data_IF_778697523803
#
_entry.id   IF_778697523803
#
_cell.length_a   1.000
_cell.length_b   1.000
_cell.length_c   1.000
_cell.angle_alpha   90.00
_cell.angle_beta   90.00
_cell.angle_gamma   90.00
#
_symmetry.space_group_name_H-M   'P 1'
#
loop_
_entity.id
_entity.type
_entity.pdbx_description
1 polymer ?
#
# COMPACT_ATOMS: atom_id res chain seq x y z
N UNK A 1 5.72 20.02 15.82
CA UNK A 1 4.18 19.98 15.27
C UNK A 1 3.26 20.80 14.61
N UNK A 2 3.01 21.12 13.17
CA UNK A 2 2.57 22.03 12.88
C UNK A 2 1.36 21.80 12.34
N UNK A 3 -0.24 22.03 13.15
CA UNK A 3 -1.65 22.03 12.93
C UNK A 3 -2.01 22.80 11.85
N UNK A 4 -2.68 22.09 11.09
CA UNK A 4 -2.94 22.52 9.78
C UNK A 4 -4.73 22.41 9.57
N UNK A 5 -5.42 22.89 8.94
CA UNK A 5 -6.75 22.71 8.69
C UNK A 5 -7.05 22.90 7.44
N UNK A 6 -8.18 21.99 6.50
CA UNK A 6 -8.42 21.62 5.50
C UNK A 6 -9.19 20.67 5.00
N UNK A 7 -9.34 20.32 3.66
CA UNK A 7 -10.13 19.26 3.37
C UNK A 7 -9.49 18.30 2.66
N UNK A 8 -9.61 17.19 3.65
CA UNK A 8 -8.91 15.45 3.56
C UNK A 8 -10.09 15.11 2.75
N UNK A 9 -9.29 14.56 1.77
CA UNK A 9 -9.82 13.47 0.76
C UNK A 9 -9.19 11.73 1.13
N UNK A 10 -10.15 10.56 1.86
CA UNK A 10 -9.47 9.11 1.29
C UNK A 10 -10.11 8.55 0.44
N UNK A 11 -9.39 7.66 -0.61
CA UNK A 11 -9.99 6.97 -1.65
C UNK A 11 -9.77 5.69 -1.48
N UNK A 12 -10.59 4.54 -1.89
CA UNK A 12 -10.24 3.22 -1.23
C UNK A 12 -10.73 2.44 -2.36
N UNK A 13 -10.15 1.17 -2.49
CA UNK A 13 -10.17 0.09 -3.51
C UNK A 13 -10.63 -1.04 -2.82
N UNK A 14 -12.46 -1.16 -3.10
CA UNK A 14 -13.50 -2.00 -2.35
C UNK A 14 -12.83 -3.48 -3.55
N UNK A 15 -13.56 -4.63 -2.82
CA UNK A 15 -13.14 -5.67 -3.36
C UNK A 15 -11.56 -6.46 -3.23
N UNK A 16 -10.90 -5.32 -2.96
CA UNK A 16 -9.02 -5.44 -3.11
C UNK A 16 -8.72 -6.75 -1.62
N UNK A 17 -9.45 -6.96 -0.36
CA UNK A 17 -9.41 -7.97 0.11
C UNK A 17 -10.05 -9.39 -0.18
N UNK A 18 -10.64 -9.28 -0.84
CA UNK A 18 -11.10 -10.75 -1.60
C UNK A 18 -10.30 -10.85 -2.88
N UNK A 19 -9.36 -9.98 -3.29
CA UNK A 19 -8.53 -10.21 -4.52
C UNK A 19 -7.18 -10.90 -4.09
N UNK A 20 -6.84 -10.38 -2.67
CA UNK A 20 -5.52 -10.70 -2.14
C UNK A 20 -5.67 -11.67 -1.40
N UNK A 21 -6.90 -12.56 -1.42
CA UNK A 21 -7.00 -13.72 -1.10
C UNK A 21 -7.28 -14.82 -1.92
N UNK A 22 -6.72 -14.52 -3.29
CA UNK A 22 -6.59 -15.93 -4.34
C UNK A 22 -5.43 -15.64 -4.13
N UNK A 23 -4.85 -17.34 -4.27
CA UNK A 23 -3.08 -17.65 -4.38
C UNK A 23 -1.84 -17.25 -4.97
N UNK A 24 -0.88 -17.23 -4.40
CA UNK A 24 0.07 -16.71 -4.28
C UNK A 24 0.73 -16.30 -5.88
N UNK A 25 0.83 -16.58 -6.93
CA UNK A 25 0.93 -16.47 -8.03
C UNK A 25 -0.11 -15.31 -8.55
N UNK A 26 -1.30 -15.32 -8.06
CA UNK A 26 -2.24 -13.63 -8.72
C UNK A 26 -1.41 -12.21 -7.64
N UNK A 27 -0.79 -12.66 -6.36
CA UNK A 27 -0.90 -11.50 -5.72
C UNK A 27 0.41 -10.50 -6.12
N UNK A 28 1.03 -10.76 -6.89
CA UNK A 28 2.08 -9.66 -7.86
C UNK A 28 1.08 -9.14 -8.95
N UNK A 29 0.49 -9.62 -10.00
CA UNK A 29 -0.40 -9.18 -10.67
C UNK A 29 -1.89 -8.56 -9.72
N UNK A 30 -2.13 -8.72 -8.83
CA UNK A 30 -2.83 -7.94 -7.97
C UNK A 30 -2.32 -6.31 -7.30
N UNK A 31 -1.56 -6.37 -7.00
CA UNK A 31 -0.53 -5.65 -6.75
C UNK A 31 -0.25 -4.52 -7.87
N UNK A 32 0.08 -4.97 -9.10
CA UNK A 32 0.42 -4.06 -10.13
C UNK A 32 -0.98 -3.49 -10.56
N UNK A 33 -2.23 -4.33 -10.66
CA UNK A 33 -3.36 -3.59 -11.21
C UNK A 33 -3.76 -2.56 -9.78
N UNK A 34 -3.91 -2.66 -8.65
CA UNK A 34 -3.97 -2.33 -7.76
C UNK A 34 -3.13 -0.80 -8.01
N UNK A 35 -1.92 -1.27 -8.14
CA UNK A 35 -0.92 0.14 -8.09
C UNK A 35 -1.49 1.37 -10.27
N UNK A 36 -1.48 0.49 -10.24
CA UNK A 36 -2.16 1.29 -12.19
C UNK A 36 -3.32 1.89 -11.65
N UNK A 37 -4.08 1.58 -10.66
CA UNK A 37 -5.55 2.17 -10.69
C UNK A 37 -5.59 3.31 -9.67
N UNK A 38 -4.88 3.21 -8.70
CA UNK A 38 -4.39 4.30 -7.48
C UNK A 38 -3.20 5.31 -8.70
N UNK A 39 -2.84 4.99 -9.10
CA UNK A 39 -1.84 6.10 -10.37
C UNK A 39 -3.24 6.73 -11.41
N UNK A 40 -3.78 6.19 -11.58
CA UNK A 40 -5.30 6.93 -12.28
C UNK A 40 -5.88 8.08 -11.72
N UNK A 41 -6.28 7.45 -10.36
CA UNK A 41 -7.32 8.18 -9.05
C UNK A 41 -5.90 9.31 -8.93
N UNK A 42 -4.91 9.14 -8.78
CA UNK A 42 -3.52 10.43 -8.20
C UNK A 42 -3.07 11.56 -9.37
N UNK A 43 -3.61 10.62 -10.93
CA UNK A 43 -2.94 11.46 -11.87
C UNK A 43 -4.31 12.38 -12.22
N UNK A 44 -5.55 12.17 -11.75
CA UNK A 44 -6.55 12.57 -11.95
C UNK A 44 -6.61 14.03 -10.55
N UNK A 45 -6.38 13.71 -10.00
CA UNK A 45 -6.56 14.66 -8.64
C UNK A 45 -5.36 16.14 -9.11
N UNK A 46 -6.17 16.99 -8.88
CA UNK A 46 -5.56 18.63 -9.43
C UNK A 46 -4.97 19.75 -8.70
N UNK A 47 -5.11 20.38 -8.12
CA UNK A 47 -4.77 21.76 -7.02
C UNK A 47 -5.75 22.06 -6.58
N UNK A 48 -6.53 22.15 -5.60
CA UNK A 48 -6.08 22.41 -4.09
C UNK A 48 -5.36 20.56 -3.72
N UNK A 49 -5.67 19.50 -3.90
CA UNK A 49 -5.47 18.08 -3.30
C UNK A 49 -3.99 18.42 -3.73
N UNK A 50 -3.59 17.23 -2.68
CA UNK A 50 -1.82 16.81 -2.70
C UNK A 50 -1.89 15.52 -2.11
N UNK A 51 -1.26 14.52 -3.09
CA UNK A 51 -1.25 12.91 -2.15
C UNK A 51 -0.30 13.22 -1.07
N UNK A 52 -1.12 12.67 -0.10
CA UNK A 52 0.34 12.80 1.20
C UNK A 52 0.52 11.48 1.42
N UNK A 53 0.03 10.43 1.77
CA UNK A 53 -0.25 9.05 1.90
C UNK A 53 -0.48 8.11 0.81
N UNK A 54 0.21 7.07 0.84
CA UNK A 54 -0.58 5.80 0.39
C UNK A 54 -0.44 4.58 2.04
N UNK A 55 -1.58 4.15 1.66
CA UNK A 55 -2.10 2.60 2.63
C UNK A 55 -2.37 1.76 2.10
N UNK A 56 -2.10 1.07 1.21
CA UNK A 56 -1.59 -0.16 0.37
C UNK A 56 -2.68 -0.03 -0.91
N UNK A 57 -4.10 -0.64 -0.59
CA UNK A 57 -5.07 0.01 -1.44
C UNK A 57 -5.94 0.95 -1.22
N UNK A 58 -5.69 2.38 -0.76
CA UNK A 58 -6.01 3.29 -0.04
C UNK A 58 -5.17 4.44 -0.78
N UNK A 59 -5.77 5.49 -1.25
CA UNK A 59 -4.83 7.06 -1.03
C UNK A 59 -5.29 7.98 -0.37
N UNK A 60 -4.34 9.28 0.70
CA UNK A 60 -5.21 9.66 1.39
C UNK A 60 -3.96 11.26 0.56
N UNK A 61 -5.37 12.11 0.02
CA UNK A 61 -4.80 13.37 -0.44
C UNK A 61 -5.63 14.69 0.90
N UNK A 62 -4.75 15.82 0.89
CA UNK A 62 -5.08 16.55 1.37
C UNK A 62 -4.97 18.06 1.02
N UNK A 63 -5.89 18.69 1.06
CA UNK A 63 -5.88 20.35 0.41
C UNK A 63 -6.08 21.33 1.69
N UNK A 64 -4.83 21.99 1.84
CA UNK A 64 -4.93 23.08 3.29
C UNK A 64 -5.88 24.40 2.90
N UNK A 65 -6.21 24.41 3.81
CA UNK A 65 -7.33 25.75 4.12
C UNK A 65 -6.31 27.06 4.36
N UNK A 66 -6.40 27.90 3.88
CA UNK A 66 -6.02 29.11 4.76
C UNK A 66 -7.68 29.77 5.24
N UNK A 67 -7.49 30.52 6.51
CA UNK A 67 -8.56 31.05 7.40
C UNK A 67 -9.67 31.85 6.31
N UNK A 68 -10.51 31.43 6.06
CA UNK A 68 -12.07 32.19 5.26
C UNK A 68 -11.87 31.79 4.03
N UNK A 69 -11.03 30.58 3.64
CA UNK A 69 -10.93 29.80 2.06
C UNK A 69 -11.44 28.67 2.57
N UNK A 70 -12.00 28.27 3.55
CA UNK A 70 -12.43 26.79 3.56
C UNK A 70 -13.64 26.29 2.78
N UNK A 71 -14.19 27.17 2.40
CA UNK A 71 -15.96 26.77 1.32
C UNK A 71 -15.16 26.45 0.02
N UNK A 72 -14.04 27.73 0.35
CA UNK A 72 -13.13 27.75 -1.41
C UNK A 72 -13.07 26.19 -1.88
N UNK A 73 -11.65 25.95 -0.60
CA UNK A 73 -11.24 24.55 -0.75
C UNK A 73 -12.25 23.61 -0.85
N UNK A 74 -13.54 23.77 -0.12
CA UNK A 74 -14.41 22.25 0.32
C UNK A 74 -14.69 22.54 -1.39
N UNK A 75 -15.23 23.33 -1.99
CA UNK A 75 -15.89 23.33 -3.44
C UNK A 75 -14.72 23.08 -4.26
N UNK A 76 -13.43 23.52 -4.03
CA UNK A 76 -12.38 22.75 -5.44
C UNK A 76 -12.37 21.74 -4.99
N UNK A 77 -12.46 21.03 -3.96
CA UNK A 77 -11.84 19.79 -4.07
C UNK A 77 -13.26 18.75 -4.03
N UNK A 78 -14.42 19.15 -3.88
CA UNK A 78 -16.21 18.48 -3.99
C UNK A 78 -15.69 18.14 -5.91
N UNK A 79 -16.02 19.45 -6.37
CA UNK A 79 -15.74 19.00 -8.10
C UNK A 79 -15.13 17.98 -8.65
N UNK A 80 -13.50 17.83 -7.90
CA UNK A 80 -12.90 16.95 -8.53
C UNK A 80 -13.30 15.48 -8.26
N UNK A 81 -13.94 15.12 -7.59
CA UNK A 81 -14.66 13.64 -7.07
C UNK A 81 -14.88 12.96 -8.58
N UNK A 82 -15.48 13.44 -8.84
CA UNK A 82 -16.57 12.93 -10.13
C UNK A 82 -15.27 12.64 -11.84
N UNK A 83 -14.11 13.05 -11.34
CA UNK A 83 -12.69 12.84 -12.23
C UNK A 83 -12.47 11.86 -11.82
N UNK A 84 -12.05 11.68 -10.44
CA UNK A 84 -11.21 10.70 -10.11
C UNK A 84 -11.60 9.13 -10.30
N UNK A 85 -13.22 9.42 -9.88
CA UNK A 85 -14.34 8.20 -10.14
C UNK A 85 -14.01 7.35 -11.69
N UNK A 86 -14.13 8.59 -12.35
CA UNK A 86 -13.90 8.10 -13.98
C UNK A 86 -13.15 8.01 -14.56
N UNK A 87 -11.60 8.21 -13.88
CA UNK A 87 -10.12 8.07 -14.14
C UNK A 87 -10.11 6.70 -13.64
N UNK A 88 -10.54 6.08 -12.32
CA UNK A 88 -10.20 4.82 -12.10
C UNK A 88 -11.19 3.72 -12.83
N UNK A 89 -12.55 4.20 -12.89
CA UNK A 89 -13.42 3.48 -14.24
C UNK A 89 -12.79 3.14 -15.58
N UNK A 90 -12.21 3.94 -16.03
CA UNK A 90 -11.43 4.44 -17.27
C UNK A 90 -10.68 3.35 -17.28
N UNK A 91 -9.97 3.43 -16.19
CA UNK A 91 -8.55 2.50 -15.72
C UNK A 91 -8.77 1.01 -15.77
N UNK A 92 -9.97 0.75 -15.11
CA UNK A 92 -10.25 -0.41 -14.66
C UNK A 92 -10.32 -1.07 -16.23
N UNK A 93 -11.67 -0.24 -17.05
CA UNK A 93 -12.06 -1.06 -18.35
C UNK A 93 -10.54 -0.93 -18.88
N UNK A 94 -9.69 -0.23 -19.15
CA UNK A 94 -8.54 -0.24 -19.91
C UNK A 94 -7.71 -1.55 -19.47
N UNK A 95 -7.51 -1.80 -18.36
CA UNK A 95 -7.23 -3.20 -17.89
C UNK A 95 -7.72 -4.58 -18.27
N UNK A 96 -9.34 -4.46 -17.99
CA UNK A 96 -9.65 -5.35 -18.50
C UNK A 96 -9.89 -5.94 -20.47
N UNK A 97 -9.87 -5.06 -20.86
CA UNK A 97 -9.36 -4.82 -22.43
C UNK A 97 -8.00 -5.47 -23.09
N UNK A 98 -6.85 -5.13 -21.77
CA UNK A 98 -5.65 -5.86 -21.76
C UNK A 98 -4.97 -7.16 -21.75
N UNK A 99 -6.20 -7.35 -20.31
CA UNK A 99 -6.00 -8.77 -19.33
C UNK A 99 -6.57 -9.99 -19.63
N UNK A 100 -7.61 -9.80 -20.89
CA UNK A 100 -8.78 -10.91 -21.87
C UNK A 100 -7.40 -12.36 -22.29
N UNK A 101 -6.33 -12.21 -21.75
CA UNK A 101 -6.18 -13.50 -21.92
C UNK A 101 -5.08 -14.20 -21.06
N UNK A 102 -4.91 -13.11 -19.62
CA UNK A 102 -4.38 -13.96 -18.38
C UNK A 102 -5.28 -15.17 -18.09
N UNK A 103 -4.50 -15.55 -17.58
CA UNK A 103 -5.50 -17.11 -16.49
C UNK A 103 -5.47 -17.13 -14.99
N UNK A 104 -5.03 -16.26 -14.17
CA UNK A 104 -4.64 -15.70 -12.93
C UNK A 104 -6.23 -15.10 -12.23
N UNK A 105 -6.96 -15.00 -11.18
CA UNK A 105 -7.82 -15.18 -10.66
C UNK A 105 -7.82 -13.20 -10.44
N UNK A 106 -6.82 -12.59 -10.21
CA UNK A 106 -6.35 -11.15 -10.37
C UNK A 106 -7.18 -10.63 -11.81
N UNK A 107 -6.35 -11.16 -12.72
CA UNK A 107 -6.61 -10.66 -13.85
C UNK A 107 -7.99 -10.75 -14.64
N UNK A 108 -8.93 -11.75 -13.93
CA UNK A 108 -9.92 -12.25 -14.28
C UNK A 108 -11.21 -11.46 -13.61
N UNK A 109 -10.51 -11.07 -12.27
CA UNK A 109 -11.80 -10.63 -11.15
C UNK A 109 -11.51 -8.96 -10.91
N UNK A 110 -10.64 -7.85 -12.51
CA UNK A 110 -10.80 -6.74 -11.79
C UNK A 110 -12.00 -6.06 -12.57
N UNK A 111 -12.74 -6.62 -12.80
CA UNK A 111 -14.39 -6.07 -13.57
C UNK A 111 -15.11 -5.96 -11.98
N UNK A 112 -14.61 -6.32 -10.67
CA UNK A 112 -15.52 -6.19 -9.62
C UNK A 112 -14.92 -5.33 -8.69
N UNK A 113 -13.42 -4.64 -9.01
CA UNK A 113 -12.96 -3.64 -7.82
C UNK A 113 -13.60 -2.25 -8.12
N UNK A 114 -13.85 -1.15 -6.81
CA UNK A 114 -15.16 -0.29 -7.34
C UNK A 114 -14.19 0.35 -6.19
N UNK A 115 -14.27 2.22 -6.66
CA UNK A 115 -13.32 2.84 -5.97
C UNK A 115 -14.76 3.51 -5.02
N UNK A 116 -14.26 3.75 -3.41
CA UNK A 116 -14.59 4.37 -2.40
C UNK A 116 -13.87 5.43 -2.08
N UNK A 117 -14.90 7.01 -1.88
CA UNK A 117 -14.17 8.32 -1.39
C UNK A 117 -15.17 8.29 0.01
N UNK A 118 -14.12 8.87 1.23
CA UNK A 118 -14.34 9.79 2.52
C UNK A 118 -14.05 10.92 1.94
N UNK A 119 -14.90 12.25 2.76
CA UNK A 119 -14.35 13.27 2.52
C UNK A 119 -14.54 13.87 3.56
N UNK A 120 -13.51 14.67 4.26
CA UNK A 120 -13.47 15.70 5.62
C UNK A 120 -13.12 16.92 5.51
N UNK A 121 -13.62 17.77 6.11
CA UNK A 121 -12.81 18.56 6.35
C UNK A 121 -12.54 18.91 7.89
N UNK A 122 -11.31 19.11 8.26
CA UNK A 122 -10.74 19.11 10.11
C UNK A 122 -9.81 19.49 10.19
N UNK A 123 -9.01 19.01 11.09
CA UNK A 123 -7.48 19.24 12.16
C UNK A 123 -6.80 18.33 11.84
N UNK A 124 -5.50 18.50 11.02
CA UNK A 124 -4.59 17.25 11.12
C UNK A 124 -3.19 18.00 11.27
N UNK A 125 -1.95 16.76 11.47
CA UNK A 125 -0.90 17.39 11.62
C UNK A 125 0.19 16.44 10.75
N UNK A 126 0.84 17.81 10.10
CA UNK A 126 1.99 16.71 9.62
C UNK A 126 3.12 16.22 10.89
N UNK A 127 3.62 15.47 10.25
CA UNK A 127 4.61 14.94 10.98
C UNK A 127 5.80 13.49 10.16
N UNK A 128 6.73 14.31 10.51
CA UNK A 128 8.16 13.57 9.72
C UNK A 128 8.73 12.44 10.79
N UNK A 129 8.87 11.02 10.13
CA UNK A 129 9.21 9.98 10.82
C UNK A 129 10.41 9.37 10.16
N UNK A 130 11.35 9.28 10.90
CA UNK A 130 12.45 8.97 9.44
C UNK A 130 12.63 9.46 8.29
N UNK A 131 12.04 8.78 7.20
CA UNK A 131 11.94 8.73 5.51
C UNK A 131 10.45 9.64 5.32
N UNK A 132 9.49 9.26 6.38
CA UNK A 132 8.16 9.03 5.79
C UNK A 132 7.90 10.53 6.28
N UNK A 133 6.86 10.72 5.42
CA UNK A 133 5.93 11.89 5.88
C UNK A 133 4.43 11.13 6.20
N UNK A 134 3.81 11.44 7.47
CA UNK A 134 2.31 11.25 7.63
C UNK A 134 1.88 12.33 8.24
N UNK A 135 0.35 12.10 7.89
CA UNK A 135 -0.53 12.85 8.12
C UNK A 135 -1.41 12.15 9.58
N UNK A 136 -1.40 13.16 11.29
CA UNK A 136 -2.09 12.63 11.69
C UNK A 136 -2.77 13.05 12.00
N UNK A 137 -4.06 12.24 13.29
CA UNK A 137 -5.06 13.92 13.81
C UNK A 137 -6.45 12.58 13.50
N UNK A 138 -7.54 12.90 14.88
CA UNK A 138 -8.95 12.25 14.03
C UNK A 138 -9.26 12.57 13.44
N UNK A 139 -9.08 13.51 12.47
CA UNK A 139 -9.61 13.29 10.97
C UNK A 139 -9.19 12.79 10.21
N UNK A 140 -8.22 11.78 10.40
CA UNK A 140 -7.82 10.77 9.53
C UNK A 140 -8.77 9.23 10.04
N UNK A 141 -8.60 9.47 11.14
CA UNK A 141 -9.62 8.17 11.88
C UNK A 141 -10.99 8.27 11.00
N UNK A 142 -11.63 9.29 11.41
CA UNK A 142 -12.98 9.54 10.47
C UNK A 142 -12.73 9.10 9.20
N UNK A 143 -11.82 9.29 8.44
CA UNK A 143 -12.29 8.77 7.44
C UNK A 143 -11.76 7.28 6.75
N UNK A 144 -10.67 6.78 7.90
CA UNK A 144 -10.57 5.50 8.04
C UNK A 144 -12.30 4.67 8.53
N UNK A 145 -12.58 5.14 9.22
CA UNK A 145 -13.86 4.78 10.33
C UNK A 145 -14.97 4.84 8.93
N UNK A 146 -15.41 6.00 8.14
CA UNK A 146 -16.19 6.11 7.15
C UNK A 146 -15.98 4.85 6.17
N UNK A 147 -14.92 5.09 5.53
CA UNK A 147 -14.53 3.68 4.49
C UNK A 147 -14.88 2.31 4.94
N UNK A 148 -14.06 1.95 6.20
CA UNK A 148 -14.75 0.59 6.66
C UNK A 148 -15.72 0.78 7.43
N UNK A 149 -16.86 1.48 7.46
CA UNK A 149 -18.46 1.36 7.13
C UNK A 149 -19.66 0.80 6.01
N UNK A 150 -20.69 -0.16 6.76
CA UNK A 150 -21.25 -0.76 5.17
C UNK A 150 -22.14 0.01 4.76
N UNK A 151 -21.95 0.18 3.49
CA UNK A 151 -23.01 1.12 2.53
C UNK A 151 -23.86 0.09 1.55
N UNK A 152 -24.77 0.41 0.81
CA UNK A 152 -25.59 -0.13 0.09
C UNK A 152 -25.17 -0.49 -1.17
N UNK A 153 -23.64 0.12 -1.70
CA UNK A 153 -23.06 -0.49 -2.64
C UNK A 153 -21.56 -0.10 -2.42
N UNK A 154 -20.55 -0.44 -3.89
CA UNK A 154 -19.21 -0.88 -3.20
C UNK A 154 -18.52 0.28 -4.41
N UNK A 155 -19.31 1.23 -4.76
CA UNK A 155 -19.42 2.81 -5.61
C UNK A 155 -19.81 3.68 -4.76
N UNK A 156 -19.55 4.65 -3.53
CA UNK A 156 -19.68 5.44 -3.18
C UNK A 156 -18.50 6.47 -2.81
N UNK A 157 -19.49 7.76 -2.81
CA UNK A 157 -18.40 9.17 -1.74
C UNK A 157 -19.23 8.99 -0.92
N UNK A 158 -18.55 9.07 0.19
CA UNK A 158 -19.33 9.83 1.79
C UNK A 158 -18.87 11.08 2.23
N UNK A 159 -19.79 12.29 2.43
CA UNK A 159 -19.03 13.46 2.95
C UNK A 159 -19.71 13.85 4.67
N UNK A 160 -18.60 14.15 5.46
CA UNK A 160 -19.09 14.49 6.51
C UNK A 160 -20.03 15.92 6.48
N UNK A 161 -20.79 15.96 7.70
CA UNK A 161 -21.46 17.27 7.47
C UNK A 161 -21.18 18.59 7.58
N UNK A 162 -19.98 18.46 8.30
CA UNK A 162 -18.92 19.99 8.12
C UNK A 162 -18.07 20.51 6.61
N UNK A 163 -17.84 18.90 6.16
CA UNK A 163 -17.55 18.73 4.97
C UNK A 163 -18.93 19.22 3.46
N UNK A 164 -19.91 18.48 3.63
CA UNK A 164 -20.76 19.03 3.20
C UNK A 164 -21.44 20.24 2.90
N UNK A 165 -21.67 20.87 3.84
CA UNK A 165 -21.94 22.81 4.57
C UNK A 165 -20.88 23.49 3.77
N UNK A 166 -19.56 23.26 3.64
CA UNK A 166 -18.73 23.94 3.30
C UNK A 166 -18.46 23.82 1.96
N UNK A 167 -18.77 22.93 0.82
CA UNK A 167 -18.89 22.25 -0.43
C UNK A 167 -20.04 22.31 -1.41
N UNK A 168 -21.25 22.93 -0.66
CA UNK A 168 -22.52 22.63 -0.87
C UNK A 168 -22.84 21.15 -1.91
N UNK A 169 -22.36 19.90 -1.29
CA UNK A 169 -22.71 18.87 -1.48
C UNK A 169 -21.23 18.17 -2.88
N UNK A 170 -21.86 17.38 -3.45
CA UNK A 170 -21.50 17.10 -5.00
C UNK A 170 -22.37 17.11 -5.78
N UNK A 171 -21.90 18.21 -7.39
CA UNK A 171 -22.11 18.13 -8.52
C UNK A 171 -23.48 18.84 -8.23
N UNK A 172 -24.23 19.78 -7.80
CA UNK A 172 -25.25 20.38 -7.51
C UNK A 172 -26.23 19.10 -7.37
N UNK A 173 -26.14 18.20 -6.91
CA UNK A 173 -27.11 17.11 -6.28
C UNK A 173 -27.46 16.97 -4.85
N UNK A 174 -28.37 15.96 -4.25
CA UNK A 174 -28.85 16.05 -3.22
C UNK A 174 -28.25 14.85 -2.89
N UNK A 175 -27.85 14.15 -1.66
CA UNK A 175 -27.34 12.91 -1.35
C UNK A 175 -28.34 11.97 -1.51
N UNK A 176 -27.78 10.66 -2.11
CA UNK A 176 -28.96 9.71 -2.15
C UNK A 176 -29.08 8.11 -0.73
N UNK A 177 -28.46 8.97 0.18
CA UNK A 177 -28.75 8.60 1.78
C UNK A 177 -27.67 8.86 2.65
N UNK A 178 -27.84 8.56 3.94
CA UNK A 178 -26.69 8.96 5.20
C UNK A 178 -26.15 7.40 5.89
N UNK A 179 -25.34 8.37 6.46
CA UNK A 179 -24.62 6.85 6.89
C UNK A 179 -24.10 6.98 8.34
N UNK A 180 -24.34 6.45 9.22
CA UNK A 180 -23.87 7.08 10.66
C UNK A 180 -22.56 6.08 11.52
N UNK A 181 -21.52 6.65 11.24
CA UNK A 181 -20.52 5.82 12.20
C UNK A 181 -20.27 6.49 13.50
N UNK A 182 -19.31 5.20 14.04
CA UNK A 182 -19.09 5.59 15.31
C UNK A 182 -17.64 6.20 15.25
N UNK A 183 -17.16 7.15 15.85
CA UNK A 183 -15.60 7.54 16.05
C UNK A 183 -15.49 7.87 17.22
N UNK A 184 -13.89 7.00 18.19
CA UNK A 184 -13.78 7.55 19.64
C UNK A 184 -15.25 7.06 20.57
N UNK A 185 -16.06 6.82 20.14
CA UNK A 185 -17.20 6.39 20.82
C UNK A 185 -18.49 7.86 20.65
N UNK A 186 -18.60 8.51 19.78
CA UNK A 186 -19.03 9.45 19.27
C UNK A 186 -19.88 9.11 17.80
N UNK A 187 -20.76 9.07 17.48
CA UNK A 187 -21.49 9.05 16.34
C UNK A 187 -21.96 9.85 15.93
N UNK A 188 -20.95 9.70 14.60
CA UNK A 188 -21.46 10.91 13.08
C UNK A 188 -22.27 10.37 12.18
N UNK A 189 -22.99 11.57 11.59
CA UNK A 189 -23.49 11.44 10.15
C UNK A 189 -22.70 12.10 9.19
N UNK A 190 -23.02 10.94 8.19
CA UNK A 190 -22.73 11.63 6.92
C UNK A 190 -23.46 11.21 5.53
N UNK A 191 -23.09 12.03 4.54
CA UNK A 191 -24.22 12.11 3.79
C UNK A 191 -23.42 11.09 2.58
N UNK A 192 -24.17 10.53 1.81
CA UNK A 192 -23.31 9.40 1.25
C UNK A 192 -24.34 9.66 -0.55
N UNK A 193 -23.51 9.17 -1.48
CA UNK A 193 -23.44 9.87 -2.71
C UNK A 193 -23.27 8.68 -3.33
N UNK A 194 -23.85 7.71 -4.09
CA UNK A 194 -23.40 6.26 -5.35
C UNK A 194 -23.31 7.43 -6.20
N UNK A 195 -22.10 6.89 -7.09
CA UNK A 195 -21.90 7.58 -7.93
C UNK A 195 -21.96 6.47 -9.28
N UNK A 196 -22.69 7.39 -10.34
CA UNK A 196 -23.34 6.63 -11.30
C UNK A 196 -21.82 6.54 -12.55
N UNK A 197 -21.56 5.31 -12.54
CA UNK A 197 -20.20 4.80 -13.56
C UNK A 197 -20.61 5.93 -14.76
N UNK A 198 -19.79 6.71 -15.48
CA UNK A 198 -20.37 7.24 -16.69
C UNK A 198 -19.84 6.24 -17.72
N UNK A 199 -21.28 6.18 -18.35
CA UNK A 199 -21.23 5.33 -19.89
C UNK A 199 -19.81 5.75 -20.98
N UNK A 200 -19.15 6.04 -20.24
CA UNK A 200 -17.87 5.67 -21.12
C UNK A 200 -17.77 4.52 -22.47
N UNK A 201 -17.81 5.43 -23.42
CA UNK A 201 -17.96 4.16 -24.72
C UNK A 201 -16.82 3.89 -25.56
N UNK A 202 -15.84 2.92 -24.39
CA UNK A 202 -14.43 2.88 -24.69
C UNK A 202 -14.63 2.00 -25.83
N UNK A 203 -14.36 2.69 -26.96
CA UNK A 203 -14.46 1.90 -28.61
C UNK A 203 -13.04 1.16 -28.67
N UNK A 204 -13.51 -0.32 -28.84
CA UNK A 204 -12.41 -1.11 -28.78
C UNK A 204 -10.91 -0.43 -29.79
N UNK A 205 -10.00 -0.61 -29.87
CA UNK A 205 -9.22 -0.43 -31.40
C UNK A 205 -9.19 -1.15 -32.10
N UNK A 206 -9.83 -1.03 -33.36
CA UNK A 206 -9.97 -1.62 -34.56
C UNK A 206 -8.97 -2.29 -34.48
N UNK A 207 -8.99 -3.79 -34.70
CA UNK A 207 -7.92 -4.73 -34.98
C UNK A 207 -6.99 -5.31 -34.55
N UNK A 208 -6.80 -5.48 -32.98
CA UNK A 208 -5.28 -6.82 -33.16
C UNK A 208 -6.02 -7.63 -32.64
N UNK A 209 -5.09 -9.20 -32.76
CA UNK A 209 -5.38 -10.16 -31.93
C UNK A 209 -4.39 -10.49 -30.69
N UNK A 210 -3.50 -11.43 -30.53
CA UNK A 210 -3.38 -11.88 -28.58
C UNK A 210 -2.20 -10.93 -28.34
N UNK A 211 -3.31 -10.50 -27.76
CA UNK A 211 -2.30 -9.09 -27.45
C UNK A 211 -1.45 -8.46 -26.38
N UNK A 212 -0.40 -9.74 -25.30
CA UNK A 212 0.74 -9.74 -24.85
C UNK A 212 1.69 -9.05 -25.86
N UNK A 213 1.97 -8.48 -26.78
CA UNK A 213 2.79 -7.39 -27.66
C UNK A 213 2.46 -6.24 -27.93
N UNK A 214 0.99 -5.79 -27.70
CA UNK A 214 0.52 -4.67 -27.59
C UNK A 214 0.41 -3.71 -26.54
N UNK A 215 0.62 -4.01 -25.33
CA UNK A 215 0.79 -3.33 -24.44
C UNK A 215 1.83 -2.05 -24.07
N UNK A 216 2.97 -2.65 -24.17
CA UNK A 216 4.74 -2.24 -24.54
C UNK A 216 4.06 -0.90 -25.58
N UNK A 217 3.72 -1.27 -26.82
CA UNK A 217 3.65 -0.42 -27.87
C UNK A 217 2.47 0.22 -28.10
N UNK A 218 0.94 0.13 -27.48
CA UNK A 218 0.48 0.95 -27.72
C UNK A 218 0.80 2.69 -26.92
N UNK A 219 1.39 1.86 -25.46
CA UNK A 219 2.29 3.07 -24.49
C UNK A 219 3.22 4.05 -25.84
N UNK A 220 4.09 2.67 -26.17
CA UNK A 220 5.01 3.53 -26.95
C UNK A 220 4.51 4.71 -28.44
N UNK A 221 3.54 3.93 -28.92
CA UNK A 221 2.70 4.84 -30.27
C UNK A 221 2.10 6.25 -29.80
N UNK A 222 1.65 6.27 -28.57
CA UNK A 222 1.19 7.57 -27.82
C UNK A 222 2.43 8.64 -27.61
N UNK A 223 3.35 7.90 -27.12
CA UNK A 223 4.34 8.85 -26.90
C UNK A 223 5.86 9.40 -28.12
N UNK A 224 5.15 8.32 -28.81
CA UNK A 224 6.36 8.21 -30.47
C UNK A 224 5.56 9.29 -30.77
N UNK A 225 4.29 9.78 -30.88
CA UNK A 225 3.19 10.87 -32.26
C UNK A 225 3.58 12.35 -31.36
N UNK A 226 4.55 12.73 -30.50
CA UNK A 226 5.41 13.50 -31.00
C UNK A 226 4.98 15.14 -30.95
N UNK A 227 3.74 15.41 -29.81
CA UNK A 227 3.31 16.30 -29.00
C UNK A 227 4.44 16.86 -28.40
N UNK A 228 5.49 17.71 -28.26
CA UNK A 228 6.91 17.78 -28.00
C UNK A 228 6.95 18.66 -26.48
N UNK A 229 7.86 18.19 -25.43
CA UNK A 229 8.78 18.86 -24.70
C UNK A 229 9.64 19.50 -25.66
N UNK A 230 10.65 20.16 -24.60
CA UNK A 230 11.75 20.49 -25.56
C UNK A 230 13.21 19.95 -25.18
N UNK A 231 14.20 19.83 -26.25
CA UNK A 231 15.45 19.28 -26.02
C UNK A 231 16.16 19.94 -25.12
N UNK A 232 17.43 18.77 -24.29
CA UNK A 232 18.48 18.01 -25.25
C UNK A 232 19.41 17.10 -24.66
N UNK A 233 19.57 16.17 -24.99
CA UNK A 233 21.38 15.76 -24.41
C UNK A 233 20.88 14.84 -25.29
N UNK A 234 22.30 14.37 -25.64
CA UNK A 234 22.56 13.23 -26.53
C UNK A 234 24.03 12.53 -26.53
N UNK A 235 24.47 11.81 -25.18
CA UNK A 235 25.49 11.51 -25.21
C UNK A 235 25.54 10.02 -24.11
N UNK A 236 25.33 8.69 -24.05
CA UNK A 236 25.79 7.68 -23.77
C UNK A 236 25.61 5.90 -24.62
N UNK A 237 26.57 5.38 -24.75
CA UNK A 237 27.11 4.05 -25.30
C UNK A 237 25.68 2.94 -24.56
N UNK A 238 25.09 1.89 -25.00
CA UNK A 238 24.89 0.56 -24.35
C UNK A 238 26.37 0.10 -23.84
N UNK A 239 26.12 -1.05 -23.07
CA UNK A 239 26.82 -2.56 -22.68
C UNK A 239 25.75 -3.47 -22.02
N UNK A 240 25.76 -4.46 -22.90
CA UNK A 240 25.04 -5.99 -22.65
C UNK A 240 24.74 -6.59 -21.77
N UNK A 241 23.70 -7.45 -21.39
CA UNK A 241 23.47 -8.48 -20.42
C UNK A 241 23.33 -10.08 -21.34
N UNK A 242 23.11 -10.87 -20.58
CA UNK A 242 23.03 -12.29 -20.44
C UNK A 242 22.66 -12.94 -18.88
N UNK A 243 21.91 -13.95 -18.37
CA UNK A 243 20.74 -13.78 -19.07
C UNK A 243 20.26 -14.88 -20.12
N UNK A 244 21.25 -16.31 -19.73
CA UNK A 244 21.17 -17.51 -19.58
C UNK A 244 21.55 -18.37 -18.39
N UNK A 245 20.59 -19.11 -17.93
CA UNK A 245 20.11 -20.45 -18.64
C UNK A 245 18.75 -21.37 -18.13
N UNK A 246 18.34 -21.96 -18.86
CA UNK A 246 17.88 -23.26 -18.65
C UNK A 246 16.75 -23.54 -17.56
N UNK A 247 17.45 -23.26 -15.91
CA UNK A 247 16.63 -24.22 -14.85
C UNK A 247 15.20 -24.24 -14.99
N UNK A 248 14.76 -25.45 -15.03
CA UNK A 248 12.97 -25.17 -15.58
C UNK A 248 11.95 -25.58 -15.22
N UNK A 249 10.40 -26.34 -15.74
CA UNK A 249 9.44 -27.37 -15.57
C UNK A 249 9.21 -27.68 -13.36
N UNK A 250 7.83 -26.97 -14.19
CA UNK A 250 7.03 -28.19 -13.14
C UNK A 250 6.82 -28.11 -11.84
N UNK A 251 7.56 -28.21 -10.79
CA UNK A 251 7.54 -28.25 -9.50
C UNK A 251 9.00 -27.70 -9.39
N UNK A 252 8.75 -26.57 -8.03
CA UNK A 252 9.73 -26.05 -7.59
C UNK A 252 10.16 -24.77 -8.54
N UNK A 253 10.49 -23.56 -7.62
CA UNK A 253 10.95 -22.43 -7.99
C UNK A 253 10.08 -21.06 -9.14
N UNK A 254 9.24 -20.60 -8.24
CA UNK A 254 8.10 -19.55 -9.31
C UNK A 254 9.28 -18.00 -9.96
N UNK A 255 10.33 -18.38 -8.91
CA UNK A 255 11.21 -17.78 -10.11
C UNK A 255 11.58 -17.25 -11.82
N UNK A 256 10.91 -18.82 -12.19
CA UNK A 256 11.32 -18.37 -13.65
C UNK A 256 10.27 -17.74 -14.55
N UNK A 257 8.74 -17.44 -14.21
CA UNK A 257 8.17 -16.69 -14.52
C UNK A 257 8.37 -15.88 -14.60
N UNK A 258 8.65 -14.36 -13.50
CA UNK A 258 9.00 -13.88 -12.86
C UNK A 258 10.03 -13.33 -13.88
N UNK A 259 11.07 -14.08 -14.53
CA UNK A 259 12.36 -13.90 -15.15
C UNK A 259 11.71 -13.46 -16.37
N UNK A 260 10.73 -14.23 -17.38
CA UNK A 260 10.03 -13.85 -18.41
C UNK A 260 9.39 -12.54 -18.48
N UNK A 261 8.83 -12.20 -17.55
CA UNK A 261 7.41 -10.92 -17.11
C UNK A 261 8.69 -9.84 -17.36
N UNK A 262 10.05 -9.75 -16.61
CA UNK A 262 10.73 -8.97 -16.55
C UNK A 262 11.70 -8.53 -17.59
N UNK A 263 12.07 -9.82 -18.25
CA UNK A 263 12.84 -9.84 -19.95
C UNK A 263 11.91 -9.42 -21.19
N UNK A 264 10.49 -9.38 -20.67
CA UNK A 264 9.36 -8.63 -21.82
C UNK A 264 9.38 -6.97 -21.43
N UNK A 265 9.21 -6.82 -19.99
CA UNK A 265 8.93 -5.21 -19.37
C UNK A 265 9.90 -4.29 -19.97
N UNK A 266 11.20 -4.66 -19.58
CA UNK A 266 12.11 -3.58 -20.11
C UNK A 266 12.50 -2.96 -21.18
N UNK A 267 11.38 -3.51 -22.19
CA UNK A 267 11.58 -2.92 -23.78
C UNK A 267 11.36 -1.43 -24.07
N UNK A 268 10.34 -0.99 -23.00
CA UNK A 268 9.86 0.35 -23.15
C UNK A 268 9.83 1.15 -21.45
N UNK A 269 10.73 2.05 -21.53
CA UNK A 269 10.96 2.82 -20.43
C UNK A 269 9.50 3.61 -19.51
N UNK A 270 9.00 3.79 -18.15
CA UNK A 270 9.97 3.64 -16.69
C UNK A 270 9.37 3.28 -15.90
N UNK A 271 9.33 2.16 -15.86
CA UNK A 271 8.58 1.40 -14.42
C UNK A 271 10.09 0.73 -14.03
N UNK A 272 10.74 1.15 -12.93
CA UNK A 272 11.68 0.58 -12.42
C UNK A 272 11.45 -0.12 -11.14
N UNK A 273 10.88 -1.25 -11.26
CA UNK A 273 10.44 -2.47 -10.59
C UNK A 273 11.89 -2.92 -10.12
N UNK A 274 12.20 -3.41 -8.81
CA UNK A 274 13.61 -3.65 -8.39
C UNK A 274 12.92 -4.69 -7.69
N UNK A 275 13.30 -6.30 -7.89
CA UNK A 275 13.06 -7.13 -6.55
C UNK A 275 14.52 -7.22 -6.05
N UNK A 276 14.85 -7.32 -4.41
CA UNK A 276 16.09 -7.07 -3.90
C UNK A 276 15.79 -8.14 -2.63
N UNK A 277 17.26 -9.17 -2.21
CA UNK A 277 16.92 -10.07 -1.37
C UNK A 277 16.52 -8.72 0.27
N UNK A 278 15.54 -9.21 1.03
CA UNK A 278 15.80 -8.45 2.08
C UNK A 278 15.42 -9.17 3.41
N UNK A 279 16.07 -8.34 4.24
CA UNK A 279 15.56 -9.23 6.11
C UNK A 279 14.57 -7.73 5.87
N UNK A 280 13.19 -8.14 6.80
CA UNK A 280 11.77 -7.59 7.24
C UNK A 280 11.90 -7.66 8.32
N UNK A 281 11.81 -7.40 9.42
CA UNK A 281 11.17 -6.75 10.58
C UNK A 281 10.06 -6.21 10.66
N UNK A 282 9.03 -6.70 11.18
CA UNK A 282 7.81 -5.72 11.42
C UNK A 282 7.64 -6.13 12.83
N UNK A 283 7.48 -4.73 13.52
CA UNK A 283 7.12 -4.14 14.67
C UNK A 283 5.47 -4.13 15.19
N UNK A 284 5.03 -4.82 15.90
CA UNK A 284 4.01 -4.58 16.45
C UNK A 284 3.62 -3.74 17.84
N UNK A 285 3.20 -3.33 18.62
CA UNK A 285 2.82 -3.06 19.87
C UNK A 285 1.64 -2.19 20.21
N UNK A 286 1.05 -3.14 21.61
CA UNK A 286 -0.36 -2.95 22.11
C UNK A 286 0.07 -2.51 23.64
N UNK A 287 -0.85 -1.61 23.98
CA UNK A 287 -1.16 -1.06 25.03
C UNK A 287 -2.29 -2.04 25.48
N UNK A 288 -2.83 -2.34 26.83
CA UNK A 288 -3.79 -2.61 27.52
C UNK A 288 -4.99 -1.08 27.13
N UNK A 289 -6.00 -1.47 26.86
CA UNK A 289 -7.16 -0.83 25.99
C UNK A 289 -7.50 0.75 26.52
N UNK A 290 -7.14 1.16 27.78
CA UNK A 290 -7.07 2.61 28.22
C UNK A 290 -5.99 3.33 27.88
N UNK A 291 -5.08 3.12 27.03
CA UNK A 291 -4.23 4.09 26.99
C UNK A 291 -3.65 4.36 25.06
N UNK A 292 -4.42 4.95 24.35
CA UNK A 292 -3.95 4.66 23.14
C UNK A 292 -2.39 5.72 22.76
N UNK A 293 -2.65 6.87 23.41
CA UNK A 293 -1.22 7.91 23.28
C UNK A 293 0.02 7.24 24.14
N UNK A 294 0.10 5.78 24.59
CA UNK A 294 0.92 4.81 24.95
C UNK A 294 1.52 3.64 23.38
N UNK A 295 0.80 3.91 22.83
CA UNK A 295 0.99 2.91 21.25
C UNK A 295 1.90 3.77 20.74
N UNK A 296 1.33 4.87 20.45
CA UNK A 296 1.93 6.04 19.74
C UNK A 296 3.32 6.38 20.01
N UNK A 297 3.23 6.67 21.17
CA UNK A 297 4.53 6.93 21.98
C UNK A 297 5.39 6.10 22.15
N UNK A 298 5.66 4.67 22.46
CA UNK A 298 5.79 3.17 22.36
C UNK A 298 6.52 3.76 20.76
N UNK A 299 5.95 3.76 19.74
CA UNK A 299 6.74 3.36 18.28
C UNK A 299 7.62 4.57 17.64
N UNK A 300 7.18 5.84 18.42
CA UNK A 300 8.05 6.55 18.51
C UNK A 300 9.47 6.54 18.98
N UNK A 301 9.57 5.74 19.96
CA UNK A 301 10.57 5.96 20.44
C UNK A 301 11.42 4.65 19.86
N UNK A 302 10.72 3.61 19.50
CA UNK A 302 11.57 2.33 18.94
C UNK A 302 11.89 3.00 17.50
N UNK A 303 11.19 3.91 16.60
CA UNK A 303 11.60 4.49 15.42
C UNK A 303 12.81 5.57 15.52
N UNK A 304 13.08 6.01 17.09
CA UNK A 304 13.91 6.55 17.03
C UNK A 304 15.60 6.29 17.85
N UNK A 305 14.82 5.11 18.07
CA UNK A 305 16.31 4.20 18.52
C UNK A 305 16.80 2.85 17.40
N UNK A 306 16.15 2.66 16.85
CA UNK A 306 16.27 2.20 15.32
C UNK A 306 17.77 2.52 14.98
N UNK A 307 18.80 1.75 14.27
CA UNK A 307 19.92 2.46 13.80
C UNK A 307 20.10 1.29 12.67
N UNK A 308 20.74 1.55 11.83
CA UNK A 308 21.13 0.84 10.68
C UNK A 308 22.08 -0.66 11.12
N UNK A 309 20.85 -1.68 10.31
CA UNK A 309 20.63 -0.88 8.65
C UNK A 309 19.10 -0.69 8.42
N UNK A 310 18.41 -0.78 9.64
CA UNK A 310 17.07 -1.00 9.47
C UNK A 310 16.67 0.54 8.95
N UNK A 311 15.75 0.85 7.56
CA UNK A 311 15.09 1.36 7.17
C UNK A 311 13.26 0.78 7.17
N UNK A 312 13.03 2.51 7.92
CA UNK A 312 11.42 2.57 7.83
C UNK A 312 10.69 2.43 6.33
N UNK A 313 9.91 1.51 5.85
CA UNK A 313 9.10 1.33 4.83
C UNK A 313 7.82 1.83 5.40
N UNK A 314 6.67 1.57 6.18
CA UNK A 314 5.86 1.40 6.38
C UNK A 314 5.36 1.82 8.46
N UNK A 315 4.36 3.08 8.57
CA UNK A 315 3.85 2.80 9.49
C UNK A 315 3.00 3.38 9.93
N UNK A 316 2.39 2.46 10.69
CA UNK A 316 0.41 2.39 11.00
C UNK A 316 0.23 2.43 12.20
N UNK A 317 -0.95 2.19 13.01
CA UNK A 317 -1.51 2.91 14.18
C UNK A 317 -0.48 2.15 15.29
N UNK A 318 -0.49 0.61 15.45
CA UNK A 318 0.18 0.58 16.28
C UNK A 318 1.38 -0.79 16.06
N UNK A 319 1.78 -0.89 14.59
CA UNK A 319 2.32 -1.52 13.54
C UNK A 319 3.92 -0.91 13.14
N UNK A 320 5.15 -1.23 12.60
CA UNK A 320 5.64 -0.60 12.07
C UNK A 320 6.25 -1.65 11.31
N UNK A 321 6.77 -1.48 9.81
CA UNK A 321 7.55 -2.73 9.17
C UNK A 321 8.90 -1.63 8.45
N UNK A 322 9.94 -2.43 9.11
CA UNK A 322 11.15 -1.97 9.16
C UNK A 322 11.88 -3.15 7.83
N UNK A 323 12.70 -2.90 7.49
CA UNK A 323 13.69 -3.61 5.99
C UNK A 323 14.92 -3.53 6.08
N UNK A 324 16.06 -4.21 5.50
CA UNK A 324 17.18 -4.02 5.25
C UNK A 324 17.32 -4.89 4.35
N UNK A 325 18.36 -4.44 2.85
CA UNK A 325 18.43 -4.68 1.93
C UNK A 325 19.94 -5.24 1.93
N UNK A 326 19.76 -6.94 1.68
CA UNK A 326 20.65 -8.12 1.70
C UNK A 326 21.66 -8.57 0.77
N UNK A 327 21.65 -7.72 -0.11
CA UNK A 327 22.60 -8.14 -1.40
C UNK A 327 23.77 -8.50 -1.74
N UNK A 328 24.68 -8.59 -0.37
CA UNK A 328 26.03 -8.59 0.03
C UNK A 328 26.60 -9.82 0.62
N UNK A 329 25.73 -9.77 1.99
CA UNK A 329 25.69 -11.01 2.95
C UNK A 329 24.51 -10.62 3.72
N UNK A 330 23.62 -11.64 3.55
CA UNK A 330 22.54 -11.97 4.42
C UNK A 330 22.36 -12.43 5.58
N UNK A 331 24.02 -13.24 5.93
CA UNK A 331 23.65 -13.24 7.44
C UNK A 331 24.29 -12.41 7.95
N UNK A 332 25.22 -11.13 7.37
CA UNK A 332 25.45 -9.67 8.53
C UNK A 332 24.51 -9.43 8.65
N UNK A 333 23.34 -8.92 7.74
CA UNK A 333 22.51 -8.11 7.46
C UNK A 333 21.48 -8.79 8.44
N UNK A 334 21.00 -10.27 8.48
CA UNK A 334 20.08 -10.39 9.40
C UNK A 334 20.62 -10.57 11.04
N UNK A 335 21.87 -10.70 11.29
CA UNK A 335 22.23 -10.60 12.27
C UNK A 335 22.33 -9.38 13.23
N UNK A 336 22.83 -8.38 12.37
CA UNK A 336 22.55 -7.14 12.35
C UNK A 336 21.17 -6.48 12.56
N UNK A 337 20.03 -7.26 12.27
CA UNK A 337 19.05 -6.65 12.44
C UNK A 337 18.20 -7.17 13.64
N UNK A 338 19.01 -8.28 13.71
CA UNK A 338 18.41 -9.30 15.26
C UNK A 338 18.75 -8.73 16.35
N UNK A 339 20.49 -8.23 16.01
CA UNK A 339 20.78 -7.21 17.44
C UNK A 339 20.46 -5.75 17.65
N UNK A 340 19.28 -5.18 16.70
CA UNK A 340 18.54 -4.12 16.86
C UNK A 340 17.60 -4.49 18.24
N UNK A 341 16.62 -5.50 18.33
CA UNK A 341 15.63 -6.26 18.73
C UNK A 341 15.30 -5.94 20.42
N UNK A 342 16.89 -6.22 20.84
CA UNK A 342 16.46 -5.72 22.52
C UNK A 342 16.64 -4.17 22.66
N UNK A 343 16.91 -3.30 21.68
CA UNK A 343 17.44 -1.87 21.85
C UNK A 343 15.82 -1.42 21.70
N UNK A 344 15.25 -1.61 20.64
CA UNK A 344 13.58 -1.45 19.78
C UNK A 344 12.77 -2.13 21.81
N UNK A 345 13.08 -3.49 22.28
CA UNK A 345 12.11 -3.78 23.23
C UNK A 345 11.89 -3.11 24.36
N UNK A 346 13.81 -2.51 24.54
CA UNK A 346 13.79 -1.62 26.20
C UNK A 346 12.95 -0.35 25.67
N UNK A 347 12.69 0.36 24.53
CA UNK A 347 12.14 1.24 24.23
C UNK A 347 10.58 1.49 24.25
N UNK A 348 10.26 0.56 24.24
CA UNK A 348 8.49 -0.33 24.01
C UNK A 348 8.09 -0.89 25.60
N UNK A 349 8.84 -0.92 26.03
CA UNK A 349 8.73 -1.85 27.85
C UNK A 349 7.55 -1.81 28.26
N UNK A 350 6.61 -0.80 28.29
CA UNK A 350 5.28 -0.33 28.97
C UNK A 350 4.29 -0.79 28.37
N UNK A 351 4.50 -1.83 26.86
CA UNK A 351 3.37 -2.12 26.23
C UNK A 351 3.50 -3.54 26.10
N UNK A 352 2.80 -4.38 25.14
CA UNK A 352 2.78 -6.15 24.73
C UNK A 352 4.07 -5.11 23.15
N UNK A 353 4.68 -6.29 22.76
CA UNK A 353 5.86 -5.98 22.18
C UNK A 353 5.69 -7.39 21.09
N UNK A 354 5.42 -7.28 19.64
CA UNK A 354 5.98 -8.36 18.87
C UNK A 354 6.85 -8.19 18.05
N UNK A 355 7.72 -8.44 17.47
CA UNK A 355 8.87 -8.94 16.82
C UNK A 355 8.31 -9.62 15.77
N UNK A 356 8.70 -9.44 14.75
CA UNK A 356 8.70 -11.00 13.36
C UNK A 356 9.69 -10.40 12.70
N UNK A 357 10.72 -11.11 12.45
CA UNK A 357 11.87 -11.53 11.47
C UNK A 357 11.98 -12.39 10.32
N UNK A 358 11.64 -11.94 9.12
CA UNK A 358 11.57 -12.64 8.10
C UNK A 358 12.52 -12.42 7.05
N UNK A 359 13.04 -13.22 6.33
CA UNK A 359 14.15 -12.99 4.82
C UNK A 359 13.24 -13.86 4.04
N UNK A 360 13.61 -12.82 2.59
CA UNK A 360 12.90 -13.32 1.39
C UNK A 360 12.86 -12.36 0.06
N UNK A 361 12.40 -11.79 -0.72
CA UNK A 361 12.60 -10.88 -1.10
C UNK A 361 11.26 -9.82 -1.67
N UNK A 362 11.53 -8.42 -1.98
CA UNK A 362 10.77 -7.46 -1.82
C UNK A 362 10.88 -6.85 -3.11
N UNK A 363 10.10 -6.47 -3.49
CA UNK A 363 9.79 -5.83 -4.80
C UNK A 363 9.54 -3.88 -4.66
N UNK A 364 10.53 -3.75 -4.63
CA UNK A 364 9.96 -2.52 -4.68
C UNK A 364 9.79 -1.33 -6.01
N UNK A 365 8.85 -0.60 -5.89
CA UNK A 365 7.74 0.30 -6.92
C UNK A 365 7.64 1.77 -6.89
N UNK A 366 7.78 2.32 -7.58
CA UNK A 366 7.62 3.57 -7.07
C UNK A 366 5.94 4.29 -7.82
N UNK A 367 5.26 4.55 -6.71
CA UNK A 367 3.55 5.51 -7.35
C UNK A 367 3.79 6.80 -7.23
N UNK A 368 4.02 7.42 -8.18
CA UNK A 368 4.19 8.63 -8.54
C UNK A 368 5.11 9.12 -7.72
N UNK A 369 5.40 9.74 -6.39
CA UNK A 369 6.70 10.48 -5.66
C UNK A 369 6.44 9.23 -4.27
N UNK A 370 6.32 8.01 -4.16
CA UNK A 370 6.16 7.33 -2.83
C UNK A 370 7.07 5.77 -3.58
N UNK A 371 7.77 5.17 -2.60
CA UNK A 371 8.51 4.52 -3.00
C UNK A 371 7.64 3.03 -2.15
N UNK A 372 7.46 2.13 -2.66
CA UNK A 372 6.20 1.26 -1.71
C UNK A 372 6.91 -0.27 -2.25
N UNK A 373 6.71 -1.04 -1.61
CA UNK A 373 7.49 -2.04 -1.24
C UNK A 373 6.46 -3.36 -0.86
N UNK A 374 6.20 -4.69 -1.66
CA UNK A 374 5.33 -5.73 -1.89
C UNK A 374 6.05 -6.72 -2.52
N UNK A 375 5.37 -7.60 -2.54
CA UNK A 375 5.48 -8.95 -2.92
C UNK A 375 5.10 -10.07 -2.02
N UNK A 376 5.43 -11.48 -1.96
CA UNK A 376 4.57 -12.60 -1.35
C UNK A 376 5.56 -12.79 -0.14
N UNK A 377 6.83 -12.62 0.21
CA UNK A 377 7.08 -13.03 1.47
C UNK A 377 7.15 -10.96 1.92
N UNK A 378 6.83 -10.33 1.68
CA UNK A 378 6.06 -9.09 2.49
C UNK A 378 4.69 -8.97 2.79
N UNK A 379 3.98 -9.44 2.02
CA UNK A 379 2.52 -10.17 2.76
C UNK A 379 2.71 -11.52 3.68
N UNK A 380 3.64 -12.04 3.48
CA UNK A 380 3.71 -13.14 4.74
C UNK A 380 4.14 -12.75 5.93
N UNK A 381 5.02 -11.76 5.90
CA UNK A 381 5.41 -11.36 7.22
C UNK A 381 4.58 -10.31 7.65
N UNK A 382 3.48 -9.57 7.02
CA UNK A 382 2.25 -8.96 7.27
C UNK A 382 1.63 -9.69 7.70
N UNK A 383 1.26 -10.98 6.86
CA UNK A 383 0.25 -12.07 7.54
C UNK A 383 0.40 -12.59 8.99
N UNK A 384 1.86 -12.54 9.36
CA UNK A 384 2.44 -13.35 10.37
C UNK A 384 1.80 -12.27 11.49
N UNK A 385 1.69 -11.23 11.48
CA UNK A 385 0.91 -10.66 12.80
C UNK A 385 -0.33 -10.91 13.56
N UNK A 386 -0.62 -11.85 12.96
CA UNK A 386 -2.37 -13.03 13.22
C UNK A 386 -1.83 -13.75 13.33
N UNK A 387 -0.53 -14.58 13.69
CA UNK A 387 -0.19 -15.13 15.02
C UNK A 387 -0.96 -15.78 15.93
N UNK A 388 -0.88 -17.23 16.33
CA UNK A 388 -1.86 -18.03 17.41
C UNK A 388 -0.64 -18.15 18.37
N UNK A 389 0.18 -17.18 19.03
CA UNK A 389 1.07 -16.79 20.06
C UNK A 389 0.49 -16.21 20.94
N UNK A 390 0.34 -16.55 22.38
CA UNK A 390 -0.56 -16.06 23.50
C UNK A 390 0.44 -14.90 24.40
N UNK A 391 2.16 -14.97 24.18
CA UNK A 391 2.84 -14.70 24.61
C UNK A 391 2.75 -13.14 24.84
N UNK A 392 2.68 -12.12 25.29
CA UNK A 392 2.28 -10.82 25.52
C UNK A 392 3.92 -10.52 24.74
N UNK A 393 4.91 -10.56 24.66
CA UNK A 393 5.75 -9.78 24.60
C UNK A 393 7.20 -11.05 23.69
N UNK A 394 7.11 -11.17 22.65
CA UNK A 394 7.92 -12.25 21.77
C UNK A 394 8.80 -11.78 20.76
N UNK A 395 9.35 -12.32 20.08
CA UNK A 395 10.37 -12.43 19.04
C UNK A 395 9.96 -13.61 18.26
N UNK A 396 9.33 -13.55 17.20
CA UNK A 396 9.03 -14.86 15.80
C UNK A 396 10.31 -14.39 14.95
N UNK A 397 11.06 -15.67 14.57
CA UNK A 397 11.74 -15.84 13.25
C UNK A 397 10.95 -16.72 12.14
N UNK A 398 10.59 -16.81 10.86
CA UNK A 398 10.49 -17.66 10.44
C UNK A 398 11.75 -18.05 9.81
N UNK A 399 11.32 -19.70 9.42
CA UNK A 399 12.30 -20.46 9.02
C UNK A 399 13.60 -20.01 8.21
N UNK A 400 13.01 -18.99 7.03
CA UNK A 400 14.27 -18.49 6.33
C UNK A 400 15.18 -17.47 6.64
N UNK A 401 14.57 -16.65 7.86
CA UNK A 401 15.57 -15.97 9.00
C UNK A 401 16.16 -16.76 9.62
N UNK A 402 15.88 -17.27 10.15
CA UNK A 402 16.65 -18.59 11.05
C UNK A 402 17.53 -19.67 10.61
N UNK A 403 17.53 -19.68 9.26
CA UNK A 403 18.87 -20.47 8.50
C UNK A 403 19.92 -19.21 8.63
N UNK A 404 19.56 -17.83 8.55
CA UNK A 404 20.77 -16.54 8.31
C UNK A 404 21.40 -16.14 9.63
N UNK A 405 20.64 -16.70 10.64
CA UNK A 405 21.50 -16.70 12.47
C UNK A 405 22.06 -17.81 13.26
N UNK A 406 22.75 -18.20 13.83
CA UNK A 406 22.90 -19.10 14.53
C UNK A 406 21.97 -19.36 15.94
N UNK A 407 22.33 -20.25 16.68
CA UNK A 407 21.59 -20.93 18.10
C UNK A 407 21.92 -19.91 18.98
N UNK A 408 23.62 -19.02 18.62
CA UNK A 408 24.11 -18.54 19.84
C UNK A 408 23.55 -16.79 19.54
N UNK A 409 23.11 -16.74 18.49
CA UNK A 409 22.02 -15.18 18.64
C UNK A 409 20.93 -15.13 18.71
N UNK A 410 20.22 -16.45 18.98
CA UNK A 410 19.00 -16.97 19.15
C UNK A 410 18.53 -17.77 20.22
N UNK A 411 19.39 -17.50 21.32
CA UNK A 411 18.81 -18.33 22.67
C UNK A 411 17.55 -18.49 23.07
N UNK A 412 16.86 -19.69 23.39
CA UNK A 412 15.92 -19.56 23.95
C UNK A 412 14.85 -19.74 23.26
N UNK A 413 15.07 -20.10 21.69
CA UNK A 413 13.63 -20.03 20.40
C UNK A 413 13.24 -21.41 20.60
N UNK A 414 11.62 -21.72 20.78
CA UNK A 414 11.19 -22.64 20.51
C UNK A 414 11.03 -22.79 19.11
N UNK A 415 10.60 -24.17 18.14
CA UNK A 415 10.12 -24.51 16.79
C UNK A 415 8.67 -24.67 17.40
N UNK A 416 8.02 -23.90 16.37
CA UNK A 416 6.28 -23.86 16.43
C UNK A 416 5.94 -23.70 15.04
N UNK A 417 4.72 -24.46 15.27
CA UNK A 417 3.58 -24.20 14.14
C UNK A 417 2.99 -22.85 13.49
N UNK A 418 2.89 -22.76 12.65
CA UNK A 418 1.81 -21.40 12.97
C UNK A 418 1.11 -21.53 10.88
N UNK A 419 0.02 -21.57 11.02
CA UNK A 419 -1.33 -21.87 10.07
C UNK A 419 -1.27 -20.19 9.72
N UNK A 420 -1.21 -19.95 8.43
CA UNK A 420 -0.61 -18.58 8.03
C UNK A 420 -1.73 -18.45 6.68
N UNK A 421 -2.88 -17.36 6.55
CA UNK A 421 -3.46 -17.42 5.63
C UNK A 421 -3.48 -17.25 4.28
N UNK A 422 -3.48 -18.30 3.31
CA UNK A 422 -3.52 -18.26 1.96
C UNK A 422 -1.76 -19.10 1.69
N UNK A 423 -1.09 -19.22 2.83
CA UNK A 423 0.18 -19.92 2.72
C UNK A 423 0.17 -21.28 3.70
N UNK A 424 -0.43 -21.46 4.54
CA UNK A 424 -0.72 -22.92 5.02
C UNK A 424 -0.21 -23.35 6.53
N UNK A 425 0.44 -24.56 6.71
CA UNK A 425 1.45 -24.45 7.67
C UNK A 425 2.56 -24.08 7.96
N UNK A 426 3.28 -23.08 8.19
CA UNK A 426 4.25 -23.13 8.38
C UNK A 426 5.33 -22.95 9.58
N UNK A 427 6.66 -23.62 9.53
CA UNK A 427 7.78 -23.75 10.96
C UNK A 427 8.07 -22.32 10.98
N UNK A 428 8.16 -22.09 12.25
CA UNK A 428 8.42 -20.67 12.97
C UNK A 428 9.32 -21.16 14.16
N UNK A 429 10.24 -20.27 14.72
CA UNK A 429 11.21 -19.97 16.13
C UNK A 429 10.61 -18.78 16.72
N UNK A 430 10.21 -19.25 18.06
CA UNK A 430 9.30 -17.83 18.81
C UNK A 430 10.21 -18.16 20.33
N UNK A 431 10.86 -16.93 20.43
CA UNK A 431 11.47 -16.63 21.79
C UNK A 431 10.78 -15.94 22.72
N UNK A 432 9.85 -15.85 23.82
CA UNK A 432 9.63 -14.79 24.95
C UNK A 432 10.57 -13.78 25.37
N UNK A 433 10.22 -12.37 25.39
CA UNK A 433 11.34 -11.55 25.68
C UNK A 433 10.78 -10.79 26.90
N UNK A 434 11.63 -10.39 28.11
CA UNK A 434 11.29 -10.20 29.36
C UNK A 434 12.06 -9.02 29.37
#
# INVERSE_FOLDING_TARGET
MQEQSGALLMADISGYTRFSRMHATSLLHAEEIISELLEAVIAAAEFPLQVSQLEGDAVLLTAVAQPGREAQVCMDVAQQVNALFQSFNAQEQALIACDAGCACDACNTIGGLRLKAALHFGKFSRQEIGSLQQITGESVEILRALIKSPANADEFAVLTERFHSLSGGLAGRSPDGQMTVSVSGQEMHAQVYYLQPALIAVAPPAGAGPAFSRRLNRHAYRRMMGKRPRSQFSHLQRGDVSFIRYLLEGVQSGWKVMSQLVRRLSRFGQIKVQVRPVALLLLEVSSAPVDPAGKTGALHRCLRAAQAPLVVNKLESDAVLFYAIAERDPAETAAAMLGQIPILYQASKAVQFKAILHFGQAAFKSISRFEEMGGEDVILAHRLLRNSIAEPRYLLLTNEFKNLVTTADTPGTEERVQSVEGFGDMRVWVSQLD
#
